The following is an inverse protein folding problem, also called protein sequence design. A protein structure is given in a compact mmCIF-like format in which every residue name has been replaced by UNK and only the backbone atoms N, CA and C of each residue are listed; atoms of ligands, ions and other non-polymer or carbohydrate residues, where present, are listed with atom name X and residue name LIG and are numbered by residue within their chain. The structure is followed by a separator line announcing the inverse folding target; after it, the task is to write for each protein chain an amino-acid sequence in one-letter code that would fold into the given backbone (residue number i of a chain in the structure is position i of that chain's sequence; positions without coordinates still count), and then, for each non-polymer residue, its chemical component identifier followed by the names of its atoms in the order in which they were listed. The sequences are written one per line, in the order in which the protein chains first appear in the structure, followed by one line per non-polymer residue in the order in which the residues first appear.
data_IF_680239138776
#
_entry.id   IF_680239138776
#
_cell.length_a   1.000
_cell.length_b   1.000
_cell.length_c   1.000
_cell.angle_alpha   90.00
_cell.angle_beta   90.00
_cell.angle_gamma   90.00
#
_symmetry.space_group_name_H-M   'P 1'
#
loop_
_entity.id
_entity.type
_entity.pdbx_description
1 polymer ?
#
# COMPACT_ATOMS: atom_id res chain seq x y z
N UNK A 1 16.14 -14.97 -15.68
CA UNK A 1 15.05 -14.79 -16.15
C UNK A 1 14.64 -13.33 -15.41
N UNK A 2 15.15 -12.20 -16.29
CA UNK A 2 14.92 -10.88 -16.23
C UNK A 2 13.28 -10.79 -15.93
N UNK A 3 12.95 -9.70 -14.64
CA UNK A 3 11.42 -9.40 -14.17
C UNK A 3 11.41 -7.87 -14.79
N UNK A 4 10.14 -8.06 -15.55
CA UNK A 4 9.68 -7.01 -16.22
C UNK A 4 8.73 -6.24 -15.15
N UNK A 5 8.41 -4.93 -14.92
CA UNK A 5 7.72 -3.97 -13.88
C UNK A 5 7.39 -3.10 -13.76
N UNK A 6 5.97 -2.39 -13.68
CA UNK A 6 5.97 -1.07 -14.02
C UNK A 6 6.50 -0.24 -12.72
N UNK A 7 6.68 1.30 -13.33
CA UNK A 7 7.63 1.69 -12.59
C UNK A 7 6.52 2.73 -11.35
N UNK A 8 7.35 2.62 -9.75
CA UNK A 8 5.88 2.97 -9.44
C UNK A 8 5.15 4.38 -9.50
N UNK A 9 5.62 5.01 -9.67
CA UNK A 9 5.30 6.36 -10.51
C UNK A 9 4.10 6.17 -10.82
N UNK A 10 3.76 5.40 -11.26
CA UNK A 10 2.89 4.94 -12.61
C UNK A 10 1.26 5.00 -11.53
N UNK A 11 1.46 4.50 -10.53
CA UNK A 11 0.45 4.63 -9.55
C UNK A 11 -0.75 6.08 -9.22
N UNK A 12 0.88 6.93 -9.44
CA UNK A 12 -0.34 8.22 -9.14
C UNK A 12 -0.83 9.09 -10.28
N UNK A 13 -0.58 8.03 -11.42
CA UNK A 13 -1.21 8.37 -12.31
C UNK A 13 -2.85 8.06 -12.69
N UNK A 14 -2.97 6.59 -12.18
CA UNK A 14 -4.21 6.14 -12.25
C UNK A 14 -5.12 6.64 -12.09
N UNK A 15 -6.50 6.58 -12.74
CA UNK A 15 -7.85 7.14 -12.51
C UNK A 15 -8.51 6.84 -11.35
N UNK A 16 -8.21 5.20 -11.20
CA UNK A 16 -8.46 4.13 -9.86
C UNK A 16 -7.54 3.83 -9.60
N UNK A 17 -6.89 3.49 -8.02
CA UNK A 17 -6.48 2.47 -7.79
C UNK A 17 -7.09 1.65 -6.41
N UNK A 18 -6.99 0.66 -6.53
CA UNK A 18 -7.60 -0.51 -5.69
C UNK A 18 -5.83 -1.71 -5.04
N UNK A 19 -5.67 -1.13 -3.74
CA UNK A 19 -4.88 -1.91 -2.90
C UNK A 19 -5.60 -3.03 -2.07
N UNK A 20 -4.98 -4.46 -1.87
CA UNK A 20 -6.15 -5.68 -1.46
C UNK A 20 -4.80 -5.92 -0.35
N UNK A 21 -5.36 -5.90 0.63
CA UNK A 21 -4.55 -6.82 1.79
C UNK A 21 -5.09 -7.78 2.49
N UNK A 22 -4.16 -9.03 2.75
CA UNK A 22 -5.10 -9.69 3.52
C UNK A 22 -3.56 -10.73 4.27
N UNK A 23 -4.47 -11.23 5.96
CA UNK A 23 -3.55 -11.82 6.59
C UNK A 23 -2.95 -11.08 7.86
N UNK A 24 -2.59 -11.40 8.87
CA UNK A 24 -1.94 -10.90 10.10
C UNK A 24 -0.25 -10.75 9.70
N UNK A 25 0.18 -11.40 8.58
CA UNK A 25 1.34 -10.75 8.19
C UNK A 25 1.86 -10.31 7.69
N UNK A 26 0.87 -8.75 7.18
CA UNK A 26 0.77 -7.54 7.08
C UNK A 26 0.39 -6.62 7.72
N UNK A 27 -0.13 -6.90 8.88
CA UNK A 27 -0.64 -5.78 9.49
C UNK A 27 0.32 -4.11 10.20
N UNK A 28 1.33 -5.30 10.58
CA UNK A 28 2.54 -3.71 11.05
C UNK A 28 2.96 -2.91 9.22
N UNK A 29 3.07 -3.47 8.21
CA UNK A 29 2.90 -3.25 7.42
C UNK A 29 2.09 -1.95 6.62
N UNK A 30 0.82 -2.31 6.50
CA UNK A 30 -0.15 -1.81 6.36
C UNK A 30 -0.28 -0.61 7.70
N UNK A 31 -0.17 -0.57 8.81
CA UNK A 31 0.24 0.42 9.66
C UNK A 31 1.16 1.46 9.31
N UNK A 32 2.37 1.12 8.79
CA UNK A 32 3.67 1.81 8.27
C UNK A 32 3.23 2.55 7.00
N UNK A 33 2.19 2.09 6.02
CA UNK A 33 2.04 2.45 5.34
C UNK A 33 0.81 3.72 5.24
N UNK A 34 -0.10 3.84 6.11
CA UNK A 34 -1.15 4.18 6.20
C UNK A 34 -1.04 5.20 7.09
N UNK A 35 -0.44 5.24 8.48
CA UNK A 35 0.22 6.14 9.53
C UNK A 35 1.32 6.76 9.87
N UNK A 36 2.38 5.50 9.24
CA UNK A 36 3.87 6.13 9.62
C UNK A 36 4.32 7.05 8.78
N UNK A 37 5.53 7.30 9.01
CA UNK A 37 6.22 8.37 8.11
C UNK A 37 6.45 8.12 7.21
N UNK A 38 6.53 9.12 6.19
CA UNK A 38 6.22 9.46 4.48
C UNK A 38 7.73 8.95 4.38
N UNK A 39 7.98 7.72 3.54
CA UNK A 39 9.41 7.62 3.36
C UNK A 39 9.25 6.34 1.72
N UNK A 40 8.68 6.94 0.86
CA UNK A 40 8.37 6.40 -0.24
C UNK A 40 9.58 5.85 -1.15
N UNK A 41 10.67 5.49 -0.84
CA UNK A 41 11.99 4.96 -1.00
C UNK A 41 12.01 3.79 -0.08
N UNK A 42 11.65 3.76 0.95
CA UNK A 42 11.81 2.35 2.12
C UNK A 42 10.20 1.96 1.61
N UNK A 43 9.01 2.41 1.52
CA UNK A 43 8.19 2.05 1.42
C UNK A 43 7.08 2.01 0.11
N UNK A 44 7.40 1.86 -0.98
CA UNK A 44 6.57 2.30 -1.94
C UNK A 44 5.18 2.24 -2.30
N UNK A 45 4.56 1.51 -0.96
CA UNK A 45 3.34 1.21 -0.79
C UNK A 45 2.36 2.89 -0.90
N UNK A 46 3.17 3.47 0.03
CA UNK A 46 2.99 4.67 0.44
C UNK A 46 2.56 5.92 -0.91
N UNK A 47 3.47 5.45 -2.01
CA UNK A 47 2.60 6.09 -3.46
C UNK A 47 1.28 5.75 -3.63
N UNK A 48 0.45 4.89 -2.73
CA UNK A 48 -0.90 4.20 -3.52
C UNK A 48 -1.57 4.92 -2.40
N UNK A 49 -1.10 5.39 -1.31
CA UNK A 49 -2.14 6.63 -0.31
C UNK A 49 -2.34 7.51 -0.68
N UNK A 50 -3.33 7.46 -1.63
CA UNK A 50 -3.76 8.73 -2.45
C UNK A 50 -5.59 9.09 -2.23
N UNK A 51 -5.96 10.16 -2.52
CA UNK A 51 -7.54 10.59 -2.20
C UNK A 51 -8.26 9.69 -2.95
N UNK A 52 -7.80 8.73 -4.32
CA UNK A 52 -9.02 8.44 -5.19
C UNK A 52 -8.62 7.05 -5.10
N UNK A 53 -7.90 6.47 -3.77
CA UNK A 53 -7.45 4.88 -3.30
C UNK A 53 -8.07 4.30 -2.75
N UNK A 54 -8.67 3.13 -3.27
CA UNK A 54 -9.81 2.19 -2.39
C UNK A 54 -8.47 1.40 -1.96
N UNK A 55 -9.16 0.92 -0.23
CA UNK A 55 -7.56 -0.13 0.25
C UNK A 55 -8.97 -0.74 1.07
N UNK A 56 -8.62 -2.20 0.43
CA UNK A 56 -9.32 -3.34 1.38
C UNK A 56 -8.45 -4.09 1.64
N UNK A 57 -8.96 -4.12 3.14
CA UNK A 57 -7.79 -4.63 4.57
C UNK A 57 -8.87 -5.94 5.07
N UNK A 58 -8.39 -7.16 5.53
CA UNK A 58 -9.38 -8.17 5.93
C UNK A 58 -9.31 -7.63 7.67
N UNK A 59 -9.82 -8.53 8.73
CA UNK A 59 -9.63 -7.56 10.01
C UNK A 59 -8.05 -8.17 10.72
N UNK A 60 -7.42 -9.11 10.25
CA UNK A 60 -6.17 -9.44 10.10
C UNK A 60 -5.57 -8.35 10.14
N UNK A 61 -5.09 -7.97 8.58
CA UNK A 61 -4.56 -7.02 8.15
C UNK A 61 -4.83 -6.01 8.58
N UNK A 62 -5.72 -5.76 9.14
CA UNK A 62 -5.92 -4.77 9.55
C UNK A 62 -5.40 -4.10 11.31
N UNK A 63 -5.56 -5.37 11.58
CA UNK A 63 -5.04 -5.36 13.11
C UNK A 63 -4.08 -4.24 14.08
N UNK A 64 -3.67 -3.73 13.22
CA UNK A 64 -2.48 -2.39 13.62
C UNK A 64 -3.14 -0.97 13.40
N UNK A 65 -4.74 -1.05 12.79
CA UNK A 65 -4.90 0.22 12.74
C UNK A 65 -6.20 0.69 13.81
N UNK A 66 -6.11 -0.16 14.81
CA UNK A 66 -6.95 0.29 15.73
C UNK A 66 -6.37 1.56 17.20
#
# INVERSE_FOLDING_TARGET
MERVTLTPGLVGSARHVLVMVAGAGKAEMVRQVLRGERDPQRWPAQLAVLPHATWLLDRESAANLS
#
